data_IF_894565870766
#
_entry.id   IF_894565870766
#
_cell.length_a   1.000
_cell.length_b   1.000
_cell.length_c   1.000
_cell.angle_alpha   90.00
_cell.angle_beta   90.00
_cell.angle_gamma   90.00
#
_symmetry.space_group_name_H-M   'P 1'
#
loop_
_entity.id
_entity.type
_entity.pdbx_description
1 polymer ?
#
# COMPACT_ATOMS: atom_id res chain seq x y z
N UNK A 1 12.56 10.28 13.31
CA UNK A 1 11.93 10.58 11.78
C UNK A 1 12.06 9.44 10.81
N UNK A 2 11.06 8.57 10.87
CA UNK A 2 10.74 7.65 10.22
C UNK A 2 9.14 7.91 9.31
N UNK A 3 9.32 8.94 8.68
CA UNK A 3 7.83 9.50 8.11
C UNK A 3 7.16 7.95 7.53
N UNK A 4 6.10 7.10 8.23
CA UNK A 4 5.65 6.38 7.92
C UNK A 4 4.84 6.56 5.97
N UNK A 5 5.63 6.03 5.21
CA UNK A 5 5.34 6.69 3.55
C UNK A 5 4.00 6.27 3.64
N UNK A 6 2.87 7.21 3.82
CA UNK A 6 1.45 6.75 3.72
C UNK A 6 1.28 6.11 2.11
N UNK A 7 1.04 4.45 2.06
CA UNK A 7 1.02 3.96 1.03
C UNK A 7 -0.41 4.16 0.34
N UNK A 8 -0.04 5.12 -0.87
CA UNK A 8 -1.11 5.67 -1.89
C UNK A 8 -2.00 4.87 -2.07
N UNK A 9 -3.05 4.44 -2.19
CA UNK A 9 -4.41 3.74 -2.22
C UNK A 9 -4.58 3.14 -3.27
N UNK A 10 -3.18 4.03 -4.30
CA UNK A 10 -2.96 3.24 -6.09
C UNK A 10 -1.87 2.68 -6.02
N UNK A 11 -0.74 2.96 -4.96
CA UNK A 11 0.47 2.16 -4.93
C UNK A 11 0.53 0.39 -4.97
N UNK A 12 1.08 0.05 -5.50
CA UNK A 12 1.66 -1.27 -5.18
C UNK A 12 1.42 -1.87 -3.63
N UNK A 13 0.25 -2.75 -3.20
CA UNK A 13 0.83 -3.17 -2.01
C UNK A 13 1.78 -3.94 -1.48
N UNK A 14 2.34 -3.29 -0.19
CA UNK A 14 3.87 -3.66 0.31
C UNK A 14 3.67 -5.28 0.78
N UNK A 15 2.41 -5.76 0.65
CA UNK A 15 2.61 -7.30 0.80
C UNK A 15 2.78 -8.27 -0.36
N UNK A 16 3.09 -7.65 -1.21
CA UNK A 16 4.03 -8.20 -2.30
C UNK A 16 2.93 -9.18 -3.36
N UNK A 17 1.53 -8.87 -3.07
CA UNK A 17 0.32 -9.57 -3.49
C UNK A 17 0.26 -9.39 -4.99
N UNK A 18 0.79 -8.39 -5.52
CA UNK A 18 0.81 -7.73 -6.92
C UNK A 18 -0.15 -6.99 -7.15
N UNK A 19 -1.27 -6.62 -5.66
CA UNK A 19 -2.51 -6.08 -6.22
C UNK A 19 -2.38 -4.44 -5.53
N UNK A 20 -2.98 -3.23 -5.89
CA UNK A 20 -2.86 -2.00 -5.57
C UNK A 20 -3.27 -2.31 -3.92
N UNK A 21 -2.58 -1.09 -3.25
CA UNK A 21 -3.01 -1.07 -2.02
C UNK A 21 -4.58 -0.92 -1.93
N UNK A 22 -5.07 -0.45 -2.19
CA UNK A 22 -6.31 -0.35 -2.35
C UNK A 22 -7.64 -1.36 -2.17
N UNK A 23 -6.65 -2.12 -3.20
CA UNK A 23 -7.36 -3.91 -3.64
C UNK A 23 -6.93 -4.98 -2.56
N UNK A 24 -5.78 -4.83 -1.41
CA UNK A 24 -5.83 -5.22 -0.82
C UNK A 24 -6.02 -5.19 0.79
N UNK A 25 -4.65 -4.48 1.32
CA UNK A 25 -4.43 -4.12 2.56
C UNK A 25 -5.46 -2.94 3.01
N UNK A 26 -5.27 -1.41 2.15
CA UNK A 26 -6.20 -0.39 2.13
C UNK A 26 -7.44 -0.53 1.74
N UNK A 27 -8.61 -1.56 2.47
CA UNK A 27 -9.86 -1.42 2.27
C UNK A 27 -10.61 0.19 2.51
#
# INVERSE_FOLDING_TARGET
MVKEKVVGRNDPCPCGSGKKYKHCHGR
#
